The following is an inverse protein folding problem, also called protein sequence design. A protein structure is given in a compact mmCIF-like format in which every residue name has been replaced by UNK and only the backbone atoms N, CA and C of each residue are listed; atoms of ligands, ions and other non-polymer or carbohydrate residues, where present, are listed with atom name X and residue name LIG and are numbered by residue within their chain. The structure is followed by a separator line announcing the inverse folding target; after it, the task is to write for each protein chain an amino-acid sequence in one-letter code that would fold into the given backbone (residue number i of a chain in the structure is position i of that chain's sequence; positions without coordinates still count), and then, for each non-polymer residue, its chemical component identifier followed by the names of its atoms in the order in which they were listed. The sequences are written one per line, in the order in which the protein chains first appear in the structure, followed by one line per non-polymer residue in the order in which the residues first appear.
data_IF_575395070041
#
_entry.id   IF_575395070041
#
_cell.length_a   1.000
_cell.length_b   1.000
_cell.length_c   1.000
_cell.angle_alpha   90.00
_cell.angle_beta   90.00
_cell.angle_gamma   90.00
#
_symmetry.space_group_name_H-M   'P 1'
#
loop_
_entity.id
_entity.type
_entity.pdbx_description
1 polymer ?
#
# COMPACT_ATOMS: atom_id res chain seq x y z
N UNK A 1 3.66 34.65 -7.27
CA UNK A 1 4.76 34.62 -8.52
C UNK A 1 6.31 34.44 -7.55
N UNK A 2 6.49 34.34 -6.43
CA UNK A 2 8.15 34.55 -6.72
C UNK A 2 8.50 32.69 -6.47
N UNK A 3 7.33 31.79 -5.30
CA UNK A 3 8.07 30.41 -5.65
C UNK A 3 7.68 30.02 -6.86
N UNK A 4 6.85 30.23 -7.88
CA UNK A 4 6.45 29.99 -8.87
C UNK A 4 7.35 29.98 -9.87
N UNK A 5 8.23 30.79 -9.71
CA UNK A 5 9.37 31.55 -10.24
C UNK A 5 10.46 30.39 -10.17
N UNK A 6 10.59 30.04 -8.75
CA UNK A 6 11.62 29.06 -8.21
C UNK A 6 11.45 27.77 -8.62
N UNK A 7 10.33 27.26 -8.52
CA UNK A 7 9.96 25.94 -9.53
C UNK A 7 10.43 26.00 -11.03
N UNK A 8 10.22 27.31 -12.23
CA UNK A 8 10.77 26.99 -13.13
C UNK A 8 11.89 26.87 -13.19
N UNK A 9 12.74 27.64 -12.15
CA UNK A 9 14.26 27.50 -12.24
C UNK A 9 14.52 25.91 -11.49
N UNK A 10 13.79 25.05 -10.52
CA UNK A 10 14.19 23.87 -9.99
C UNK A 10 13.77 23.21 -11.29
N UNK A 11 13.03 23.32 -11.95
CA UNK A 11 13.07 22.45 -13.63
C UNK A 11 14.25 22.51 -14.48
N UNK A 12 14.72 23.82 -14.51
CA UNK A 12 15.92 24.06 -15.31
C UNK A 12 16.96 23.06 -14.69
N UNK A 13 17.18 22.95 -13.46
CA UNK A 13 18.05 22.51 -12.21
C UNK A 13 18.16 20.96 -12.80
N UNK A 14 16.89 20.45 -13.13
CA UNK A 14 16.66 19.51 -12.89
C UNK A 14 16.69 18.58 -13.77
N UNK A 15 16.86 19.22 -15.27
CA UNK A 15 16.55 19.18 -16.63
C UNK A 15 18.59 19.20 -17.13
N UNK A 16 19.03 19.63 -16.39
CA UNK A 16 20.33 20.68 -16.43
C UNK A 16 20.79 19.15 -15.69
N UNK A 17 20.71 18.77 -14.68
CA UNK A 17 20.80 17.48 -14.15
C UNK A 17 21.15 16.41 -14.51
N UNK A 18 20.20 15.71 -14.72
CA UNK A 18 19.37 14.63 -15.57
C UNK A 18 20.41 14.96 -17.11
N UNK A 19 20.56 16.28 -17.94
CA UNK A 19 21.66 15.38 -19.01
C UNK A 19 22.73 16.06 -18.71
N UNK A 20 23.60 16.29 -17.56
CA UNK A 20 24.69 16.53 -17.63
C UNK A 20 25.03 15.06 -16.54
N UNK A 21 24.25 14.69 -15.89
CA UNK A 21 24.77 13.92 -15.16
C UNK A 21 25.63 12.18 -15.22
N UNK A 22 25.20 11.90 -16.33
CA UNK A 22 25.19 10.29 -17.16
C UNK A 22 27.50 10.71 -17.08
N UNK A 23 27.49 12.33 -17.48
CA UNK A 23 29.28 12.60 -18.08
C UNK A 23 29.69 12.52 -16.94
N UNK A 24 29.23 13.36 -15.34
CA UNK A 24 29.70 14.13 -14.21
C UNK A 24 30.39 12.55 -13.41
N UNK A 25 31.44 12.69 -13.66
CA UNK A 25 31.99 11.47 -12.27
C UNK A 25 33.23 12.08 -11.48
N UNK A 26 33.16 11.95 -10.38
CA UNK A 26 32.43 11.02 -9.22
C UNK A 26 30.96 11.41 -9.08
N UNK A 27 30.12 10.38 -9.14
CA UNK A 27 28.38 10.56 -8.68
C UNK A 27 27.84 12.18 -7.38
N UNK A 28 29.25 12.06 -7.10
CA UNK A 28 29.08 13.26 -5.73
C UNK A 28 28.98 14.74 -5.79
N UNK A 29 30.46 15.05 -7.24
CA UNK A 29 30.24 15.97 -7.73
C UNK A 29 28.66 16.87 -8.39
N UNK A 30 27.94 15.43 -8.68
CA UNK A 30 26.59 15.97 -9.45
C UNK A 30 25.74 16.34 -7.98
N UNK A 31 25.66 15.64 -7.42
CA UNK A 31 24.99 15.83 -5.98
C UNK A 31 25.40 17.12 -5.15
N UNK A 32 26.69 17.64 -4.95
CA UNK A 32 27.00 18.82 -5.04
C UNK A 32 26.32 20.20 -5.81
N UNK A 33 26.13 19.80 -6.89
CA UNK A 33 25.71 20.64 -7.79
C UNK A 33 24.33 21.20 -7.68
N UNK A 34 23.54 19.85 -7.48
CA UNK A 34 22.19 20.18 -7.14
C UNK A 34 21.76 20.80 -5.93
N UNK A 35 22.82 20.38 -4.99
CA UNK A 35 22.54 20.45 -3.21
C UNK A 35 23.06 22.37 -3.34
N UNK A 36 24.08 22.93 -3.59
CA UNK A 36 24.14 24.43 -3.87
C UNK A 36 23.10 24.87 -4.65
N UNK A 37 22.72 24.44 -5.82
CA UNK A 37 21.63 25.11 -6.66
C UNK A 37 20.51 25.10 -5.79
N UNK A 38 19.75 23.86 -5.21
CA UNK A 38 18.53 24.03 -4.27
C UNK A 38 18.68 25.05 -3.18
N UNK A 39 20.00 25.02 -2.66
CA UNK A 39 20.69 26.61 -1.28
C UNK A 39 19.93 27.89 -2.35
N UNK A 40 20.31 28.29 -3.31
CA UNK A 40 20.37 29.64 -4.05
C UNK A 40 18.96 29.48 -4.38
N UNK A 41 18.34 28.82 -4.40
CA UNK A 41 16.73 28.43 -4.61
C UNK A 41 16.05 28.71 -3.53
N UNK A 42 16.18 28.24 -2.51
CA UNK A 42 15.87 28.41 -1.63
C UNK A 42 15.68 30.08 -0.70
N UNK A 43 17.18 30.42 -1.02
CA UNK A 43 17.43 31.87 -0.62
C UNK A 43 16.81 33.14 -1.21
N UNK A 44 16.71 32.51 -2.51
CA UNK A 44 15.78 33.55 -3.35
C UNK A 44 14.56 33.53 -3.59
N UNK A 45 13.89 32.02 -3.33
CA UNK A 45 12.28 31.81 -4.11
C UNK A 45 11.64 30.97 -3.15
N UNK A 46 12.43 31.13 -1.80
CA UNK A 46 11.42 30.29 -0.67
C UNK A 46 10.96 28.68 -0.69
N UNK A 47 11.64 28.27 -1.36
CA UNK A 47 11.55 26.76 -1.69
C UNK A 47 12.22 26.33 -0.97
N UNK A 48 11.57 26.34 0.50
CA UNK A 48 12.54 25.27 1.54
C UNK A 48 12.28 23.83 1.51
N UNK A 49 11.31 23.60 1.42
CA UNK A 49 10.81 21.94 1.76
C UNK A 49 11.51 21.17 0.38
N UNK A 50 11.98 21.56 -0.94
CA UNK A 50 11.99 21.48 -2.06
C UNK A 50 13.46 21.03 -2.00
N UNK A 51 14.15 22.23 -1.58
CA UNK A 51 15.58 22.34 -0.94
C UNK A 51 15.77 20.95 0.09
N UNK A 52 15.24 21.16 0.75
CA UNK A 52 15.52 19.96 1.91
C UNK A 52 15.17 18.58 0.89
N UNK A 53 14.55 18.06 -0.25
CA UNK A 53 13.91 16.84 -0.59
C UNK A 53 15.53 16.56 -1.29
N UNK A 54 15.69 18.28 -2.22
CA UNK A 54 17.08 17.92 -3.14
C UNK A 54 18.26 17.49 -2.69
N UNK A 55 18.25 18.09 -1.25
CA UNK A 55 19.82 18.22 -0.52
C UNK A 55 19.64 16.69 0.08
N UNK A 56 18.75 15.73 0.50
CA UNK A 56 18.66 14.65 1.02
C UNK A 56 18.63 13.44 -0.36
N UNK A 57 18.35 13.54 -1.47
CA UNK A 57 18.49 12.73 -2.39
C UNK A 57 19.51 12.81 -3.24
N UNK A 58 20.72 14.17 -2.84
CA UNK A 58 21.76 14.53 -3.43
C UNK A 58 22.66 13.57 -2.65
N UNK A 59 22.65 13.71 -1.39
CA UNK A 59 22.89 13.20 0.02
C UNK A 59 23.15 11.15 -0.11
N UNK A 60 22.13 10.99 -0.80
CA UNK A 60 21.76 9.61 -1.41
C UNK A 60 22.39 9.25 -2.19
N UNK A 61 22.21 10.09 -3.28
CA UNK A 61 22.95 9.49 -4.98
C UNK A 61 24.66 9.91 -4.76
N UNK A 62 24.82 11.17 -3.77
CA UNK A 62 26.57 10.82 -3.59
C UNK A 62 27.06 10.54 -2.94
N UNK A 63 26.52 9.59 -1.93
CA UNK A 63 27.36 8.66 -1.38
C UNK A 63 26.94 6.82 -2.61
N UNK A 64 26.47 6.68 -2.98
CA UNK A 64 26.49 6.01 -3.82
C UNK A 64 25.10 4.75 -3.59
N UNK A 65 24.45 5.39 -2.91
CA UNK A 65 23.13 4.38 -2.08
C UNK A 65 21.98 4.74 -3.00
N UNK A 66 22.13 5.27 -4.07
CA UNK A 66 20.87 5.84 -4.89
C UNK A 66 21.86 5.57 -6.51
N UNK A 67 20.80 4.74 -7.00
CA UNK A 67 21.37 4.31 -8.98
C UNK A 67 20.89 6.37 -9.78
N UNK A 68 21.51 6.67 -10.49
CA UNK A 68 21.55 8.27 -11.05
C UNK A 68 20.01 8.19 -11.70
N UNK A 69 20.03 6.70 -12.07
CA UNK A 69 18.55 6.42 -12.73
C UNK A 69 16.90 7.10 -11.89
N UNK A 70 17.22 6.57 -10.51
CA UNK A 70 16.54 6.54 -9.69
C UNK A 70 16.23 8.23 -9.05
N UNK A 71 17.28 8.82 -8.75
CA UNK A 71 17.90 10.05 -8.74
C UNK A 71 17.51 11.23 -9.24
N UNK A 72 17.38 11.32 -10.59
CA UNK A 72 17.27 11.70 -11.73
C UNK A 72 15.55 11.92 -11.94
N UNK A 73 14.66 10.84 -11.76
CA UNK A 73 13.64 10.51 -12.48
C UNK A 73 13.09 10.72 -10.94
N UNK A 74 13.49 10.54 -9.69
CA UNK A 74 12.74 11.24 -8.77
C UNK A 74 12.50 12.83 -8.74
N UNK A 75 13.44 13.49 -8.58
CA UNK A 75 13.58 14.82 -9.05
C UNK A 75 12.81 15.79 -10.29
N UNK A 76 13.01 14.43 -11.13
CA UNK A 76 12.26 15.00 -12.08
C UNK A 76 10.10 15.22 -12.01
N UNK A 77 9.99 13.83 -11.70
CA UNK A 77 8.49 13.62 -10.87
C UNK A 77 8.40 14.49 -10.12
N UNK A 78 9.05 15.01 -9.36
CA UNK A 78 8.89 16.13 -8.10
C UNK A 78 8.51 17.02 -8.01
N UNK A 79 9.52 17.92 -9.58
CA UNK A 79 9.38 19.29 -9.92
C UNK A 79 7.98 19.09 -10.59
N UNK A 80 7.50 18.45 -11.75
CA UNK A 80 6.80 18.60 -12.81
C UNK A 80 5.22 18.18 -11.65
N UNK A 81 5.57 17.13 -11.02
CA UNK A 81 4.01 17.09 -9.82
C UNK A 81 3.92 18.47 -9.24
N UNK A 82 4.59 18.92 -8.50
CA UNK A 82 4.56 20.20 -8.74
C UNK A 82 4.05 21.56 -8.93
N UNK A 83 4.76 21.63 -10.13
CA UNK A 83 4.49 22.66 -11.26
C UNK A 83 2.67 22.30 -11.73
N UNK A 84 2.58 21.22 -11.30
CA UNK A 84 0.87 20.90 -12.05
C UNK A 84 0.12 21.45 -10.68
N UNK A 85 0.24 21.11 -9.03
CA UNK A 85 -0.41 21.13 -8.53
C UNK A 85 -0.61 22.43 -8.00
N UNK A 86 0.47 23.23 -8.02
CA UNK A 86 0.54 24.98 -7.77
C UNK A 86 -1.10 25.53 -8.65
N UNK A 87 -1.70 24.65 -9.59
CA UNK A 87 -2.54 25.09 -10.43
C UNK A 87 -3.68 24.97 -10.28
N UNK A 88 -4.07 23.73 -9.46
CA UNK A 88 -5.43 22.73 -9.37
C UNK A 88 -5.70 23.03 -7.94
N UNK A 89 -6.98 22.44 -7.97
CA UNK A 89 -8.14 22.15 -6.95
C UNK A 89 -7.43 20.76 -6.07
N UNK A 90 -8.25 20.53 -4.94
CA UNK A 90 -7.71 19.14 -4.27
C UNK A 90 -9.10 18.29 -5.09
N UNK A 91 -8.31 18.21 -6.27
CA UNK A 91 -9.75 17.54 -6.92
C UNK A 91 -9.26 16.00 -7.61
N UNK A 92 -10.46 15.33 -8.00
CA UNK A 92 -9.85 14.18 -9.14
C UNK A 92 -8.92 14.66 -9.98
N UNK A 93 -9.40 15.75 -10.43
CA UNK A 93 -8.75 16.19 -12.03
C UNK A 93 -6.92 16.60 -11.64
N UNK A 94 -6.80 17.28 -10.95
CA UNK A 94 -5.69 17.49 -10.33
C UNK A 94 -4.65 16.55 -10.29
N UNK A 95 -4.91 15.16 -9.30
CA UNK A 95 -4.44 14.50 -9.34
C UNK A 95 -4.10 13.30 -10.79
N UNK A 96 -5.34 13.54 -11.89
CA UNK A 96 -4.95 12.77 -12.84
C UNK A 96 -3.59 13.56 -13.83
N UNK A 97 -3.89 14.84 -13.66
CA UNK A 97 -2.66 15.67 -14.40
C UNK A 97 -1.49 15.63 -13.74
N UNK A 98 -1.72 15.22 -12.50
CA UNK A 98 -0.25 14.83 -11.43
C UNK A 98 0.81 13.63 -11.71
N UNK A 99 -0.42 12.46 -12.15
CA UNK A 99 0.17 11.04 -12.97
C UNK A 99 0.52 11.42 -14.12
N UNK A 100 -0.37 12.48 -14.75
CA UNK A 100 0.66 12.41 -16.25
C UNK A 100 1.99 12.99 -16.34
N UNK A 101 1.74 14.35 -15.82
CA UNK A 101 3.55 14.82 -16.02
C UNK A 101 4.30 14.07 -15.25
N UNK A 102 4.52 13.45 -13.78
CA UNK A 102 5.23 12.05 -13.38
C UNK A 102 5.45 11.35 -14.49
N UNK A 103 4.45 11.07 -15.08
CA UNK A 103 4.78 10.11 -16.07
C UNK A 103 5.72 10.25 -17.00
N UNK A 104 5.04 11.73 -17.87
CA UNK A 104 6.27 12.31 -18.81
C UNK A 104 7.58 12.46 -18.18
N UNK A 105 7.47 12.81 -16.88
CA UNK A 105 8.84 12.73 -16.11
C UNK A 105 9.77 11.45 -16.50
N UNK A 106 8.95 10.17 -15.96
CA UNK A 106 10.00 9.34 -15.91
C UNK A 106 10.47 8.70 -17.08
N UNK A 107 9.38 8.77 -18.30
CA UNK A 107 9.16 8.32 -19.50
C UNK A 107 10.60 8.91 -20.33
N UNK A 108 10.60 9.97 -20.34
CA UNK A 108 11.99 10.88 -20.57
C UNK A 108 13.16 10.71 -19.84
N UNK A 109 13.11 11.00 -19.25
CA UNK A 109 14.33 10.23 -17.92
C UNK A 109 15.02 9.38 -18.57
N UNK A 110 14.08 7.92 -18.52
CA UNK A 110 13.73 6.64 -19.30
C UNK A 110 14.73 6.70 -20.71
N UNK A 111 13.55 7.66 -21.07
CA UNK A 111 13.99 7.27 -22.56
C UNK A 111 15.72 7.51 -23.35
N UNK A 112 16.04 9.27 -22.34
CA UNK A 112 17.62 9.71 -22.26
C UNK A 112 18.58 8.42 -22.15
N UNK A 113 18.59 8.06 -20.52
CA UNK A 113 19.16 6.63 -20.03
C UNK A 113 19.25 5.66 -20.65
N UNK A 114 18.53 5.30 -21.98
CA UNK A 114 18.59 4.07 -22.03
C UNK A 114 17.96 3.16 -21.67
N UNK A 115 17.52 2.98 -20.36
CA UNK A 115 16.91 2.56 -19.63
C UNK A 115 15.39 1.29 -19.56
N UNK A 116 15.37 0.41 -19.19
CA UNK A 116 14.01 -0.70 -19.72
C UNK A 116 13.44 -0.92 -18.39
N UNK A 117 13.05 0.36 -17.66
CA UNK A 117 12.79 0.46 -16.15
C UNK A 117 11.63 0.79 -15.93
N UNK A 118 10.46 0.14 -16.91
CA UNK A 118 8.90 0.94 -16.38
C UNK A 118 8.05 0.65 -15.49
N UNK A 119 8.38 -0.74 -15.04
CA UNK A 119 7.96 -1.21 -13.36
C UNK A 119 8.54 -0.23 -12.33
N UNK A 120 9.48 0.29 -12.44
CA UNK A 120 10.07 1.20 -11.32
C UNK A 120 9.54 2.53 -12.01
N UNK A 121 9.13 3.10 -13.08
CA UNK A 121 8.86 4.50 -13.13
C UNK A 121 6.99 4.20 -12.70
N UNK A 122 6.45 3.01 -12.69
CA UNK A 122 4.81 3.01 -12.27
C UNK A 122 4.80 2.82 -10.89
N UNK A 123 5.71 2.38 -10.38
CA UNK A 123 6.06 2.04 -8.90
C UNK A 123 6.20 3.20 -7.97
N UNK A 124 6.87 4.23 -9.09
CA UNK A 124 7.05 5.42 -8.78
C UNK A 124 5.99 6.86 -8.94
N UNK A 125 5.26 6.49 -9.67
CA UNK A 125 4.20 7.38 -10.16
C UNK A 125 3.06 7.39 -9.04
N UNK A 126 2.89 6.06 -8.52
CA UNK A 126 2.02 5.40 -7.75
C UNK A 126 2.12 5.79 -6.43
N UNK A 127 3.71 5.48 -5.94
CA UNK A 127 4.37 6.47 -4.95
C UNK A 127 3.89 7.22 -4.89
N UNK A 128 4.46 8.65 -5.81
CA UNK A 128 4.28 10.07 -5.76
C UNK A 128 2.79 10.40 -5.24
N UNK A 129 1.98 10.08 -6.30
CA UNK A 129 0.79 10.51 -5.82
C UNK A 129 0.09 10.04 -4.56
N UNK A 130 0.56 8.95 -4.36
CA UNK A 130 -0.20 8.34 -3.19
C UNK A 130 0.00 8.92 -1.45
N UNK A 131 1.51 9.34 -1.88
CA UNK A 131 2.18 9.79 -0.95
C UNK A 131 1.56 11.11 -0.99
N UNK A 132 1.28 11.92 -2.12
CA UNK A 132 1.03 13.19 -2.40
C UNK A 132 -0.61 13.68 -1.62
N UNK A 133 -1.66 12.60 -1.74
CA UNK A 133 -2.72 12.55 -1.05
C UNK A 133 -3.21 12.45 0.02
N UNK A 134 -2.03 11.45 0.42
CA UNK A 134 -1.70 11.06 2.06
C UNK A 134 -1.35 12.31 2.53
N UNK A 135 -0.29 13.01 2.35
CA UNK A 135 0.53 13.92 2.89
C UNK A 135 -0.15 15.41 2.41
N UNK A 136 -0.62 15.72 1.87
CA UNK A 136 -1.15 17.26 1.23
C UNK A 136 -1.22 18.51 2.30
N UNK A 137 -1.70 17.96 3.55
CA UNK A 137 -1.86 18.83 5.07
C UNK A 137 -1.01 18.89 5.33
N UNK A 138 0.44 18.49 5.07
CA UNK A 138 1.79 19.32 6.05
C UNK A 138 2.53 19.52 5.54
N UNK A 139 3.21 20.41 5.86
CA UNK A 139 4.15 21.93 5.18
C UNK A 139 5.28 20.58 4.79
N UNK A 140 6.14 19.90 5.38
CA UNK A 140 6.63 18.69 5.03
C UNK A 140 7.01 17.93 4.27
N UNK A 141 5.40 17.79 3.10
CA UNK A 141 5.09 16.69 2.47
C UNK A 141 6.12 16.30 1.57
N UNK A 142 6.78 17.52 1.04
CA UNK A 142 7.41 16.84 -0.58
C UNK A 142 8.83 16.33 0.13
N UNK A 143 9.41 16.31 1.54
CA UNK A 143 10.89 15.62 1.93
C UNK A 143 9.98 14.61 1.77
N UNK A 144 8.95 13.97 2.90
CA UNK A 144 8.62 12.65 2.36
C UNK A 144 8.24 12.06 0.97
N UNK A 145 7.31 12.87 0.40
CA UNK A 145 7.30 12.76 -0.98
C UNK A 145 8.32 12.23 -1.78
N UNK A 146 9.45 12.84 -1.71
CA UNK A 146 10.69 12.41 -2.92
C UNK A 146 11.47 11.39 -2.11
N UNK A 147 11.23 11.56 -0.85
CA UNK A 147 12.62 10.08 -0.26
C UNK A 147 11.53 9.07 -0.60
N UNK A 148 10.27 9.07 -0.22
CA UNK A 148 9.43 8.20 -0.40
C UNK A 148 9.32 7.25 -1.93
N UNK A 149 8.87 8.82 -2.75
CA UNK A 149 9.02 8.05 -3.95
C UNK A 149 10.67 6.61 -4.60
N UNK A 150 11.54 8.03 -4.16
CA UNK A 150 13.07 7.56 -4.32
C UNK A 150 13.17 5.90 -3.91
N UNK A 151 13.12 5.87 -2.87
CA UNK A 151 13.26 4.28 -1.92
C UNK A 151 12.25 3.65 -2.53
N UNK A 152 11.18 3.64 -3.24
CA UNK A 152 9.90 3.18 -3.78
C UNK A 152 10.79 2.57 -5.21
N UNK A 153 11.05 3.28 -6.26
CA UNK A 153 11.33 2.85 -7.31
C UNK A 153 13.15 1.79 -6.75
N UNK A 154 13.69 2.60 -6.12
CA UNK A 154 15.22 2.20 -5.43
C UNK A 154 15.17 0.52 -5.10
N UNK A 155 14.06 0.15 -4.66
CA UNK A 155 13.48 -1.29 -3.99
C UNK A 155 13.04 -2.10 -5.34
N UNK A 156 12.22 -1.42 -6.51
CA UNK A 156 11.57 -2.00 -7.39
C UNK A 156 12.50 -2.65 -8.18
N UNK A 157 13.87 -1.19 -8.59
CA UNK A 157 14.94 -1.52 -8.86
C UNK A 157 15.95 -2.71 -9.00
N UNK A 158 16.36 -2.78 -7.53
CA UNK A 158 17.14 -3.24 -7.00
C UNK A 158 16.85 -5.08 -7.10
N UNK A 159 15.15 -4.88 -7.08
CA UNK A 159 14.41 -6.35 -7.11
C UNK A 159 14.86 -7.08 -8.77
N UNK A 160 14.86 -6.61 -9.24
CA UNK A 160 15.64 -6.46 -10.93
C UNK A 160 14.27 -7.58 -11.17
N UNK A 161 13.20 -7.51 -11.56
CA UNK A 161 11.87 -8.12 -11.66
C UNK A 161 11.46 -8.00 -12.88
N UNK A 162 11.35 -8.79 -13.93
CA UNK A 162 11.31 -8.21 -15.01
C UNK A 162 9.56 -8.91 -15.49
N UNK A 163 8.47 -7.77 -15.83
CA UNK A 163 7.27 -8.28 -16.24
C UNK A 163 7.10 -7.84 -17.50
N UNK A 164 6.74 -8.22 -18.31
CA UNK A 164 6.17 -7.87 -19.88
C UNK A 164 5.51 -6.57 -19.74
N UNK A 165 5.32 -5.73 -20.58
CA UNK A 165 4.70 -4.65 -21.24
C UNK A 165 3.62 -4.58 -20.85
N UNK A 166 2.90 -6.17 -21.51
CA UNK A 166 1.44 -5.49 -21.83
C UNK A 166 0.87 -6.18 -20.27
N UNK A 167 0.89 -7.19 -19.47
CA UNK A 167 1.25 -7.39 -18.00
C UNK A 167 1.04 -6.49 -17.46
N UNK A 168 2.20 -5.77 -17.39
CA UNK A 168 2.29 -3.95 -16.32
C UNK A 168 1.41 -3.37 -17.25
N UNK A 169 0.82 -2.77 -17.80
CA UNK A 169 -0.64 -2.37 -18.54
C UNK A 169 -1.66 -2.54 -18.03
N UNK A 170 -1.92 -3.94 -18.47
CA UNK A 170 -3.24 -4.66 -18.03
C UNK A 170 -3.32 -4.56 -16.38
N UNK A 171 -2.10 -4.41 -15.56
CA UNK A 171 -2.37 -4.24 -14.23
C UNK A 171 -2.82 -3.19 -13.46
N UNK A 172 -1.89 -1.70 -14.38
CA UNK A 172 -2.59 -0.68 -14.34
C UNK A 172 -3.79 -0.14 -14.72
N UNK A 173 -4.24 -0.60 -15.43
CA UNK A 173 -5.40 -0.49 -16.04
C UNK A 173 -6.55 -1.10 -15.09
N UNK A 174 -6.59 -2.20 -14.62
CA UNK A 174 -7.54 -3.27 -13.38
C UNK A 174 -6.95 -2.13 -12.19
N UNK A 175 -5.89 -2.26 -11.80
CA UNK A 175 -5.83 -1.41 -10.87
C UNK A 175 -6.32 -0.50 -10.56
N UNK A 176 -6.24 0.63 -11.30
CA UNK A 176 -6.93 1.99 -11.12
C UNK A 176 -8.17 2.01 -11.26
N UNK A 177 -8.86 1.15 -11.89
CA UNK A 177 -10.43 0.78 -12.69
C UNK A 177 -10.89 0.37 -11.56
N UNK A 178 -10.45 -0.74 -10.46
CA UNK A 178 -11.19 -1.08 -9.27
C UNK A 178 -11.12 -0.49 -8.07
N UNK A 179 -10.15 0.34 -8.33
CA UNK A 179 -9.83 2.07 -7.27
C UNK A 179 -10.67 2.97 -7.98
N UNK A 180 -10.99 3.28 -8.49
CA UNK A 180 -12.22 4.20 -9.36
C UNK A 180 -13.37 3.65 -8.83
N UNK A 181 -13.94 2.55 -8.94
CA UNK A 181 -15.42 2.01 -8.76
C UNK A 181 -15.20 2.06 -7.03
N UNK A 182 -14.25 1.91 -6.68
CA UNK A 182 -15.02 1.68 -4.75
C UNK A 182 -14.46 2.54 -4.42
N UNK A 183 -13.68 4.17 -4.84
CA UNK A 183 -14.05 5.35 -4.61
C UNK A 183 -15.79 6.15 -5.38
N UNK A 184 -15.90 5.46 -6.01
CA UNK A 184 -17.17 5.72 -6.85
C UNK A 184 -18.49 5.38 -5.98
N UNK A 185 -18.15 4.09 -5.29
CA UNK A 185 -18.99 3.70 -4.66
C UNK A 185 -19.42 3.71 -3.02
N UNK A 186 -18.22 5.16 -3.08
CA UNK A 186 -18.18 5.51 -1.54
C UNK A 186 -17.60 4.34 -0.34
N UNK A 187 -16.73 3.00 -0.82
CA UNK A 187 -16.14 2.30 -0.18
C UNK A 187 -14.86 2.34 -0.15
N UNK A 188 -14.40 2.99 -1.25
CA UNK A 188 -12.99 3.76 -0.27
C UNK A 188 -13.23 5.12 -0.78
N UNK A 189 -12.34 5.82 0.10
CA UNK A 189 -11.78 7.63 -0.06
C UNK A 189 -10.52 8.01 -1.37
N UNK A 190 -9.96 8.87 -1.46
CA UNK A 190 -8.76 8.89 -2.61
C UNK A 190 -7.53 8.58 -2.33
N UNK A 191 -7.13 8.63 -0.64
CA UNK A 191 -6.16 7.71 -0.40
C UNK A 191 -6.38 6.16 -0.32
N UNK A 192 -7.55 5.66 -0.15
CA UNK A 192 -7.89 4.56 -0.59
C UNK A 192 -7.86 3.74 -1.65
N UNK A 193 -8.28 4.97 -2.86
CA UNK A 193 -7.79 4.84 -4.47
C UNK A 193 -6.55 3.94 -4.43
N UNK A 194 -5.78 5.31 -4.89
CA UNK A 194 -4.43 4.70 -5.10
C UNK A 194 -3.46 3.78 -4.08
N UNK A 195 -3.91 3.34 -2.65
CA UNK A 195 -3.57 2.13 -1.93
C UNK A 195 -4.11 1.25 -2.30
N UNK A 196 -5.54 1.04 -2.95
CA UNK A 196 -5.58 -0.44 -3.26
C UNK A 196 -5.30 -0.58 -4.81
N UNK A 197 -5.12 0.67 -5.66
CA UNK A 197 -4.82 0.03 -6.53
C UNK A 197 -3.12 -0.19 -7.09
N UNK A 198 -2.19 0.48 -5.95
CA UNK A 198 -0.76 0.00 -5.56
C UNK A 198 -0.75 -1.43 -5.00
N UNK A 199 -1.22 -1.74 -4.24
CA UNK A 199 -1.66 -3.22 -3.68
C UNK A 199 -2.55 -4.37 -5.09
N UNK A 200 -3.12 -3.71 -5.39
CA UNK A 200 -3.62 -4.39 -6.71
C UNK A 200 -2.97 -4.71 -7.37
N UNK A 201 -2.41 -3.61 -8.16
CA UNK A 201 -0.60 -4.11 -9.01
C UNK A 201 0.28 -4.80 -8.67
N UNK A 202 0.50 -4.57 -7.58
CA UNK A 202 1.92 -5.65 -7.01
C UNK A 202 1.15 -7.12 -6.80
N UNK A 203 -0.17 -7.46 -6.66
CA UNK A 203 -0.64 -8.84 -7.06
C UNK A 203 -0.74 -9.16 -8.20
N UNK A 204 -1.22 -8.26 -9.26
CA UNK A 204 -0.92 -8.71 -10.66
C UNK A 204 -0.04 -8.64 -11.34
N UNK A 205 1.36 -8.30 -10.41
CA UNK A 205 2.58 -8.42 -11.49
C UNK A 205 3.26 -9.23 -10.84
N UNK A 206 3.55 -9.26 -9.69
CA UNK A 206 4.45 -10.25 -8.73
C UNK A 206 4.04 -11.84 -8.78
N UNK A 207 2.81 -11.51 -8.41
CA UNK A 207 1.98 -13.42 -8.65
C UNK A 207 2.00 -13.83 -10.03
N UNK A 208 2.19 -13.27 -11.29
CA UNK A 208 2.10 -13.76 -12.42
C UNK A 208 2.42 -15.88 -12.48
N UNK A 209 1.69 -16.26 -13.17
CA UNK A 209 0.91 -15.86 -14.42
C UNK A 209 -0.62 -15.39 -13.77
N UNK A 210 -0.25 -15.97 -12.41
CA UNK A 210 -1.88 -16.02 -11.09
C UNK A 210 -2.68 -14.94 -10.77
N UNK A 211 -1.45 -13.72 -11.51
CA UNK A 211 -2.13 -12.39 -10.61
C UNK A 211 -3.29 -12.13 -10.63
N UNK A 212 -3.94 -12.62 -11.77
CA UNK A 212 -5.67 -12.16 -11.48
C UNK A 212 -5.59 -12.73 -10.46
N UNK A 213 -6.17 -14.18 -10.16
CA UNK A 213 -6.30 -15.15 -9.07
C UNK A 213 -6.59 -14.40 -8.06
N UNK A 214 -5.42 -14.02 -7.45
CA UNK A 214 -4.46 -13.61 -6.75
C UNK A 214 -5.58 -12.01 -6.40
N UNK A 215 -5.42 -11.10 -7.27
CA UNK A 215 -6.29 -10.07 -6.96
C UNK A 215 -7.72 -10.18 -6.57
N UNK A 216 -8.51 -11.27 -7.70
CA UNK A 216 -9.89 -11.65 -7.34
C UNK A 216 -10.22 -12.16 -5.94
N UNK A 217 -9.10 -12.84 -4.97
CA UNK A 217 -8.87 -13.63 -3.98
C UNK A 217 -9.52 -12.30 -2.86
N UNK A 218 -8.42 -11.32 -2.94
CA UNK A 218 -8.36 -10.19 -2.01
C UNK A 218 -9.31 -9.39 -2.52
N UNK A 219 -10.08 -9.09 -3.87
CA UNK A 219 -11.44 -8.49 -3.96
C UNK A 219 -12.74 -9.15 -3.16
N UNK A 220 -12.32 -10.07 -3.07
CA UNK A 220 -13.19 -11.49 -2.67
C UNK A 220 -13.30 -10.64 -0.81
N UNK A 221 -12.57 -10.67 -0.16
CA UNK A 221 -12.19 -10.02 0.88
C UNK A 221 -12.96 -8.19 1.10
N UNK A 222 -12.38 -7.83 -0.09
CA UNK A 222 -13.21 -5.60 -0.24
C UNK A 222 -14.13 -5.92 -0.21
N UNK A 223 -15.07 -7.16 -1.25
CA UNK A 223 -16.40 -7.08 -1.18
C UNK A 223 -17.10 -7.77 -0.14
N UNK A 224 -16.94 -8.38 0.44
CA UNK A 224 -17.29 -8.90 1.57
C UNK A 224 -17.20 -8.14 3.00
N UNK A 225 -15.76 -7.13 3.38
CA UNK A 225 -15.66 -6.40 3.89
C UNK A 225 -16.78 -4.85 3.85
N UNK A 226 -16.37 -4.79 2.48
CA UNK A 226 -17.42 -3.66 2.62
C UNK A 226 -19.37 -3.55 2.62
N UNK A 227 -19.43 -4.79 2.21
CA UNK A 227 -20.73 -5.24 2.65
C UNK A 227 -20.98 -5.05 4.08
N UNK A 228 -20.28 -5.60 4.70
CA UNK A 228 -20.49 -6.12 6.11
C UNK A 228 -20.80 -4.46 6.98
N UNK A 229 -19.55 -3.48 6.58
CA UNK A 229 -19.46 -2.47 6.93
C UNK A 229 -20.40 -1.81 6.81
N UNK A 230 -21.30 -1.67 5.90
CA UNK A 230 -22.49 -1.26 5.17
C UNK A 230 -23.51 -2.26 6.14
N UNK A 231 -23.32 -3.22 6.84
CA UNK A 231 -25.02 -4.11 7.30
C UNK A 231 -25.14 -3.40 8.39
N UNK A 232 -26.16 -3.36 8.63
CA UNK A 232 -27.47 -2.24 9.70
C UNK A 232 -26.36 -1.21 10.48
N UNK A 233 -25.69 -0.29 9.33
CA UNK A 233 -24.84 1.14 9.44
C UNK A 233 -25.63 1.83 10.79
N UNK A 234 -26.91 2.42 10.26
CA UNK A 234 -27.52 2.92 11.03
C UNK A 234 -27.83 2.47 12.75
N UNK A 235 -27.58 1.42 12.92
CA UNK A 235 -27.50 0.88 14.01
C UNK A 235 -26.42 0.97 14.49
N UNK A 236 -25.50 0.61 14.31
CA UNK A 236 -23.98 1.15 14.60
C UNK A 236 -24.20 2.01 14.95
N UNK A 237 -23.89 3.41 14.16
CA UNK A 237 -23.81 4.75 14.44
C UNK A 237 -24.79 4.99 15.41
N UNK A 238 -26.22 4.46 15.78
CA UNK A 238 -26.75 5.16 17.10
C UNK A 238 -26.20 4.53 18.13
N UNK A 239 -25.00 3.58 18.01
CA UNK A 239 -24.60 2.75 19.47
C UNK A 239 -22.97 3.36 19.29
N UNK A 240 -22.48 4.27 18.45
CA UNK A 240 -21.07 4.83 18.53
C UNK A 240 -20.02 4.02 17.82
N UNK A 241 -20.25 3.14 17.53
CA UNK A 241 -19.14 1.85 17.13
C UNK A 241 -19.28 1.45 15.52
N UNK A 242 -19.85 2.81 14.39
CA UNK A 242 -19.62 2.75 13.34
C UNK A 242 -18.35 3.16 12.71
N UNK A 243 -17.63 2.44 11.59
CA UNK A 243 -16.68 2.46 10.91
C UNK A 243 -17.04 4.05 10.60
N UNK A 244 -15.98 4.73 11.06
CA UNK A 244 -15.81 6.40 10.44
C UNK A 244 -16.12 6.55 8.77
N UNK A 245 -15.83 8.04 8.09
CA UNK A 245 -16.37 8.33 7.22
C UNK A 245 -17.43 8.01 5.76
N UNK A 246 -18.45 7.38 7.04
CA UNK A 246 -19.66 6.47 6.14
C UNK A 246 -18.97 5.20 5.64
N UNK A 247 -18.28 4.52 6.08
CA UNK A 247 -17.69 3.14 6.08
C UNK A 247 -16.42 3.19 5.07
N UNK A 248 -16.16 4.47 4.61
CA UNK A 248 -15.02 4.54 3.31
C UNK A 248 -13.27 4.45 4.06
N UNK A 249 -12.81 3.38 3.58
CA UNK A 249 -11.87 2.99 3.70
C UNK A 249 -10.63 3.89 3.36
N UNK A 250 -9.41 3.97 3.54
CA UNK A 250 -8.32 4.93 3.59
C UNK A 250 -7.21 4.18 3.75
N UNK A 251 -6.26 5.29 3.18
CA UNK A 251 -4.67 3.97 3.14
C UNK A 251 -4.35 3.50 4.42
N UNK A 252 -4.41 3.77 5.21
CA UNK A 252 -4.49 3.07 6.33
C UNK A 252 -5.30 1.90 7.35
N UNK A 253 -6.19 1.35 6.07
CA UNK A 253 -7.25 -0.16 6.36
C UNK A 253 -6.44 -1.00 4.90
N UNK A 254 -6.26 0.21 3.95
CA UNK A 254 -5.76 -1.03 3.08
C UNK A 254 -4.24 -1.31 3.38
N UNK A 255 -3.56 -0.98 3.71
CA UNK A 255 -2.41 -1.42 4.25
C UNK A 255 -1.94 -2.09 5.02
N UNK A 256 -2.96 -1.78 6.28
CA UNK A 256 -2.95 -2.82 7.54
C UNK A 256 -3.44 -4.20 6.88
N UNK A 257 -4.66 -4.36 6.01
CA UNK A 257 -5.27 -5.35 5.83
C UNK A 257 -4.28 -6.05 4.72
N UNK A 258 -3.60 -5.48 3.70
CA UNK A 258 -3.25 -5.46 2.48
C UNK A 258 -1.38 -5.40 2.60
N UNK A 259 -0.66 -5.11 3.34
CA UNK A 259 0.69 -5.15 3.12
C UNK A 259 1.48 -6.43 3.24
N UNK A 260 0.89 -7.53 4.28
CA UNK A 260 1.13 -8.76 4.62
C UNK A 260 0.80 -9.45 3.32
N UNK A 261 0.10 -9.61 2.30
CA UNK A 261 -0.81 -10.05 0.83
C UNK A 261 0.36 -9.77 -0.10
N UNK A 262 0.68 -7.98 -0.36
CA UNK A 262 1.79 -7.86 -1.09
C UNK A 262 2.68 -8.28 -0.74
N UNK A 263 3.33 -8.03 0.38
CA UNK A 263 4.83 -8.46 0.80
C UNK A 263 5.31 -10.05 0.03
N UNK A 264 4.12 -10.94 0.38
CA UNK A 264 3.82 -12.19 0.10
C UNK A 264 3.80 -12.48 -1.49
N UNK A 265 2.96 -11.51 -1.98
CA UNK A 265 3.27 -11.78 -3.54
C UNK A 265 4.49 -10.69 -3.89
N UNK A 266 5.31 -10.12 -3.48
CA UNK A 266 6.46 -9.84 -3.90
C UNK A 266 7.25 -11.32 -3.58
N UNK A 267 7.33 -11.54 -2.58
CA UNK A 267 8.09 -12.64 -2.35
C UNK A 267 8.16 -14.37 -3.07
N UNK A 268 6.73 -13.88 -3.17
CA UNK A 268 6.54 -14.84 -4.35
C UNK A 268 7.11 -15.09 -5.54
N UNK A 269 6.77 -13.73 -6.30
CA UNK A 269 7.37 -13.52 -7.68
C UNK A 269 8.89 -13.64 -7.64
N UNK A 270 9.28 -13.37 -6.27
CA UNK A 270 11.16 -13.35 -6.49
C UNK A 270 11.91 -14.98 -6.46
N UNK A 271 11.06 -15.42 -5.41
CA UNK A 271 11.32 -16.73 -5.22
C UNK A 271 10.46 -17.86 -5.47
N UNK A 272 9.23 -18.13 -5.84
CA UNK A 272 8.50 -18.74 -6.43
C UNK A 272 8.21 -19.81 -5.50
N UNK A 273 7.79 -19.76 -4.38
CA UNK A 273 7.99 -20.92 -3.01
C UNK A 273 6.25 -20.66 -3.07
N UNK A 274 5.75 -22.14 -2.62
CA UNK A 274 4.71 -22.44 -2.12
C UNK A 274 4.10 -21.66 -0.69
N UNK A 275 5.01 -21.53 0.09
CA UNK A 275 4.86 -20.96 1.56
C UNK A 275 4.58 -19.72 1.25
N UNK A 276 4.89 -19.05 0.25
CA UNK A 276 4.08 -17.43 0.25
C UNK A 276 3.02 -17.52 -0.43
N UNK A 277 2.12 -18.52 -0.92
CA UNK A 277 1.01 -18.79 -1.80
C UNK A 277 0.20 -18.76 -0.08
N UNK A 278 0.24 -19.84 0.77
CA UNK A 278 0.15 -20.00 1.75
C UNK A 278 -0.24 -18.82 3.24
N UNK A 279 0.86 -17.64 3.05
CA UNK A 279 0.72 -16.84 3.55
C UNK A 279 0.60 -15.26 3.16
N UNK A 280 0.13 -15.30 1.99
CA UNK A 280 -1.47 -14.88 1.05
C UNK A 280 -2.26 -14.92 1.57
N UNK A 281 -2.74 -16.47 1.51
CA UNK A 281 -4.33 -16.65 1.19
C UNK A 281 -4.58 -16.28 3.34
N UNK A 282 -3.77 -16.99 3.81
CA UNK A 282 -3.73 -16.97 5.32
C UNK A 282 -4.00 -15.24 5.82
N UNK A 283 -2.95 -14.30 5.09
CA UNK A 283 -2.98 -12.81 5.40
C UNK A 283 -4.60 -12.33 5.41
N UNK A 284 -4.90 -12.55 4.02
CA UNK A 284 -6.53 -11.94 3.66
C UNK A 284 -7.47 -12.81 4.36
N UNK A 285 -7.57 -14.26 4.61
CA UNK A 285 -8.12 -14.90 5.11
C UNK A 285 -8.61 -14.70 6.49
N UNK A 286 -7.27 -13.61 7.37
CA UNK A 286 -7.65 -13.08 8.57
C UNK A 286 -8.03 -12.11 8.46
N UNK A 287 -7.77 -10.90 7.04
CA UNK A 287 -8.04 -9.50 7.55
C UNK A 287 -9.85 -9.71 6.93
N UNK A 288 -10.31 -11.24 6.63
CA UNK A 288 -11.88 -11.15 6.47
C UNK A 288 -12.35 -11.26 7.39
N UNK A 289 -11.75 -12.40 8.29
CA UNK A 289 -12.71 -12.83 9.38
C UNK A 289 -12.77 -11.96 10.64
N UNK A 290 -11.49 -10.89 11.04
CA UNK A 290 -11.65 -10.06 11.33
C UNK A 290 -12.47 -9.04 11.41
N UNK A 291 -12.30 -8.26 9.76
CA UNK A 291 -13.82 -6.93 9.39
C UNK A 291 -14.87 -7.92 9.35
N UNK A 292 -15.13 -9.04 9.48
CA UNK A 292 -16.83 -9.74 9.67
C UNK A 292 -16.93 -9.92 10.71
N UNK A 293 -15.88 -10.32 11.63
CA UNK A 293 -16.00 -10.53 12.81
C UNK A 293 -16.05 -9.15 13.63
N UNK A 294 -15.76 -8.10 13.71
CA UNK A 294 -15.68 -6.47 14.05
C UNK A 294 -16.84 -5.97 13.56
N UNK A 295 -17.60 -6.09 12.29
CA UNK A 295 -19.10 -5.39 11.93
C UNK A 295 -19.88 -6.16 11.89
N UNK A 296 -19.72 -7.15 11.77
CA UNK A 296 -21.43 -8.16 12.35
C UNK A 296 -21.70 -8.79 13.55
N UNK A 297 -20.64 -9.06 14.10
CA UNK A 297 -20.40 -9.40 15.80
C UNK A 297 -20.53 -8.76 16.59
N UNK A 298 -21.21 -6.96 16.40
CA UNK A 298 -20.84 -6.47 17.06
C UNK A 298 -23.23 -6.39 17.58
N UNK A 299 -23.90 -6.71 16.30
CA UNK A 299 -25.04 -7.42 16.46
C UNK A 299 -25.28 -8.58 17.11
N UNK A 300 -24.35 -9.50 17.55
CA UNK A 300 -24.20 -10.57 18.43
C UNK A 300 -24.49 -11.04 19.79
N UNK A 301 -24.91 -9.54 20.52
CA UNK A 301 -25.49 -9.78 22.14
C UNK A 301 -24.13 -8.73 22.43
N UNK A 302 -23.96 -9.00 23.85
CA UNK A 302 -22.96 -8.61 24.65
C UNK A 302 -21.45 -9.28 24.78
N UNK A 303 -20.18 -8.40 24.11
CA UNK A 303 -19.07 -9.38 24.41
C UNK A 303 -18.45 -9.27 25.52
N UNK A 304 -17.53 -10.63 25.61
CA UNK A 304 -16.62 -10.82 26.70
C UNK A 304 -15.39 -10.44 25.82
N UNK A 305 -14.49 -10.14 27.11
CA UNK A 305 -12.92 -9.52 26.76
C UNK A 305 -12.61 -10.84 26.12
N UNK A 306 -11.30 -11.22 25.46
CA UNK A 306 -10.78 -11.96 24.92
C UNK A 306 -9.77 -12.93 26.22
N UNK A 307 -9.22 -12.00 26.70
CA UNK A 307 -8.26 -12.17 27.87
C UNK A 307 -9.12 -12.61 29.48
N UNK A 308 -9.92 -12.02 29.97
CA UNK A 308 -10.61 -12.44 31.26
C UNK A 308 -11.84 -12.72 30.99
N UNK A 309 -12.65 -13.01 29.57
CA UNK A 309 -13.57 -13.16 29.50
C UNK A 309 -15.09 -12.66 30.49
N UNK A 310 -14.99 -11.61 30.99
CA UNK A 310 -15.72 -10.82 31.49
C UNK A 310 -16.53 -10.05 30.28
N UNK A 311 -17.62 -9.84 30.73
CA UNK A 311 -18.59 -9.27 29.80
C UNK A 311 -18.30 -7.74 29.90
N UNK A 312 -18.10 -7.01 28.36
CA UNK A 312 -18.11 -5.27 28.25
C UNK A 312 -19.13 -5.01 27.37
N UNK A 313 -18.77 -3.47 27.26
CA UNK A 313 -19.63 -2.81 26.87
C UNK A 313 -19.48 -3.05 24.64
N UNK A 314 -20.29 -2.97 24.59
CA UNK A 314 -19.99 -2.99 22.64
C UNK A 314 -19.51 -2.29 22.02
N UNK A 315 -18.39 -2.58 21.02
CA UNK A 315 -17.12 -1.55 20.50
C UNK A 315 -16.08 -1.41 21.80
N UNK A 316 -16.02 -2.14 22.67
CA UNK A 316 -14.71 -2.30 23.17
C UNK A 316 -13.90 -3.38 22.79
N UNK A 317 -12.52 -2.87 22.35
CA UNK A 317 -11.58 -3.49 21.89
C UNK A 317 -10.79 -5.05 22.25
N UNK A 318 -10.57 -6.03 21.74
CA UNK A 318 -10.65 -7.79 21.87
C UNK A 318 -12.09 -8.02 22.68
N UNK A 319 -13.23 -7.22 22.20
CA UNK A 319 -14.52 -7.76 22.92
C UNK A 319 -14.87 -8.83 22.11
N UNK A 320 -15.01 -9.94 22.12
CA UNK A 320 -15.39 -11.38 21.51
C UNK A 320 -16.65 -11.38 21.59
N UNK A 321 -17.76 -12.08 20.76
CA UNK A 321 -19.11 -12.54 20.75
C UNK A 321 -19.07 -13.73 19.93
N UNK A 322 -20.27 -14.74 19.90
CA UNK A 322 -20.35 -16.15 19.50
C UNK A 322 -20.63 -15.98 18.27
N UNK A 323 -21.28 -14.75 17.71
CA UNK A 323 -21.33 -14.32 16.64
C UNK A 323 -20.62 -13.76 15.55
N UNK A 324 -19.41 -12.88 16.66
CA UNK A 324 -18.60 -12.73 15.87
C UNK A 324 -17.75 -13.87 15.71
N UNK A 325 -17.31 -14.84 16.38
CA UNK A 325 -16.78 -15.78 15.91
C UNK A 325 -17.07 -16.70 14.85
N UNK A 326 -18.05 -17.28 14.56
CA UNK A 326 -19.19 -17.77 13.78
C UNK A 326 -18.82 -17.39 12.55
N UNK A 327 -18.77 -15.88 12.26
CA UNK A 327 -18.77 -15.08 11.06
C UNK A 327 -17.49 -15.23 11.17
N UNK A 328 -16.52 -14.97 11.58
CA UNK A 328 -15.27 -15.05 11.73
C UNK A 328 -14.51 -16.27 10.21
N UNK A 329 -14.94 -17.42 11.48
CA UNK A 329 -14.85 -18.98 10.66
C UNK A 329 -15.37 -18.43 9.12
N UNK A 330 -16.50 -17.60 9.08
CA UNK A 330 -17.23 -18.03 7.92
C UNK A 330 -16.39 -17.00 6.75
N UNK A 331 -16.54 -16.47 7.30
CA UNK A 331 -15.25 -14.86 6.57
C UNK A 331 -13.75 -15.78 5.81
N UNK A 332 -13.15 -16.63 6.88
CA UNK A 332 -12.43 -16.76 6.77
C UNK A 332 -12.61 -18.34 5.34
N UNK A 333 -13.47 -18.65 5.74
CA UNK A 333 -13.62 -20.00 4.96
C UNK A 333 -14.32 -19.49 3.60
N UNK A 334 -14.82 -18.50 2.95
CA UNK A 334 -15.57 -17.98 1.87
C UNK A 334 -14.28 -17.40 1.16
N UNK A 335 -12.94 -16.85 1.52
CA UNK A 335 -11.66 -16.44 1.23
C UNK A 335 -11.16 -17.59 0.92
N UNK A 336 -10.50 -18.67 1.90
CA UNK A 336 -10.13 -20.31 1.30
C UNK A 336 -10.49 -20.43 0.24
N UNK A 337 -12.10 -21.36 0.42
CA UNK A 337 -12.72 -21.33 -0.77
C UNK A 337 -12.47 -21.06 -2.36
N UNK A 338 -12.22 -19.48 -2.04
CA UNK A 338 -12.33 -19.27 -3.38
C UNK A 338 -11.04 -19.26 -3.99
N UNK A 339 -9.94 -18.97 -2.80
CA UNK A 339 -8.66 -19.36 -3.36
C UNK A 339 -8.87 -20.78 -4.31
N UNK A 340 -9.10 -22.13 -3.20
CA UNK A 340 -8.95 -23.20 -4.21
C UNK A 340 -9.78 -23.15 -5.52
N UNK A 341 -11.12 -22.72 -5.37
CA UNK A 341 -11.34 -23.14 -6.59
C UNK A 341 -11.05 -21.81 -7.76
N UNK A 342 -10.37 -21.00 -7.35
CA UNK A 342 -9.33 -20.24 -8.12
C UNK A 342 -8.06 -21.15 -8.84
N UNK A 343 -7.92 -22.54 -8.21
CA UNK A 343 -6.70 -22.93 -8.01
C UNK A 343 -5.24 -22.66 -8.07
N UNK A 344 -5.31 -21.70 -6.77
CA UNK A 344 -4.00 -21.01 -6.36
C UNK A 344 -3.53 -21.76 -5.10
N UNK A 345 -4.77 -22.66 -4.18
CA UNK A 345 -4.31 -23.59 -3.46
C UNK A 345 -4.91 -24.70 -3.31
N UNK A 346 -4.69 -25.74 -2.60
CA UNK A 346 -4.73 -27.37 -2.74
C UNK A 346 -5.61 -27.21 -1.39
N UNK A 347 -6.61 -28.25 -1.24
CA UNK A 347 -7.52 -28.90 -0.49
C UNK A 347 -6.67 -28.50 0.71
N UNK A 348 -5.84 -29.00 1.17
CA UNK A 348 -4.86 -29.25 2.77
C UNK A 348 -4.75 -27.71 3.05
N UNK A 349 -4.07 -26.96 2.02
CA UNK A 349 -3.82 -25.67 1.87
C UNK A 349 -5.20 -24.90 2.52
N UNK A 350 -6.12 -24.95 1.83
CA UNK A 350 -8.00 -24.55 2.08
C UNK A 350 -7.37 -24.63 3.64
N UNK A 351 -7.70 -25.95 4.38
CA UNK A 351 -7.94 -25.86 5.90
C UNK A 351 -7.23 -24.86 6.00
N UNK A 352 -5.59 -25.45 6.38
CA UNK A 352 -4.50 -24.61 6.88
C UNK A 352 -5.15 -22.42 6.71
N UNK A 353 -5.44 -22.19 5.68
CA UNK A 353 -5.81 -20.84 5.53
C UNK A 353 -7.25 -20.48 6.09
N UNK A 354 -7.80 -21.30 6.17
CA UNK A 354 -9.39 -21.23 7.29
C UNK A 354 -8.88 -21.00 8.78
N UNK A 355 -8.17 -22.19 9.13
CA UNK A 355 -7.64 -22.09 10.24
C UNK A 355 -6.79 -20.78 10.78
N UNK A 356 -5.86 -20.64 9.71
CA UNK A 356 -5.10 -18.96 10.01
C UNK A 356 -6.24 -17.86 9.91
N UNK A 357 -6.88 -17.95 9.20
CA UNK A 357 -7.96 -16.89 9.33
C UNK A 357 -8.41 -16.56 10.80
N UNK A 358 -8.88 -17.57 11.34
CA UNK A 358 -9.50 -17.81 12.95
C UNK A 358 -9.22 -17.20 13.88
N UNK A 359 -7.18 -17.55 13.67
CA UNK A 359 -6.20 -17.32 14.55
C UNK A 359 -5.98 -16.04 14.27
N UNK A 360 -5.63 -15.02 13.57
CA UNK A 360 -5.73 -13.95 13.24
C UNK A 360 -6.53 -13.33 13.94
N UNK A 361 -7.66 -13.33 13.89
CA UNK A 361 -8.53 -12.71 14.12
C UNK A 361 -8.73 -12.44 15.82
N UNK A 362 -8.17 -13.11 16.42
CA UNK A 362 -7.89 -13.90 17.70
C UNK A 362 -6.86 -13.36 17.90
N UNK A 363 -5.84 -13.27 17.18
CA UNK A 363 -4.81 -12.45 17.53
C UNK A 363 -5.27 -10.68 17.74
N UNK A 364 -6.06 -10.64 16.43
CA UNK A 364 -6.31 -8.86 16.85
C UNK A 364 -7.08 -8.51 17.73
N UNK A 365 -7.66 -9.58 18.37
CA UNK A 365 -8.75 -9.25 19.51
C UNK A 365 -7.77 -9.23 20.62
N UNK A 366 -6.78 -10.02 20.99
CA UNK A 366 -6.04 -10.38 22.00
C UNK A 366 -5.04 -8.67 21.98
N UNK A 367 -4.58 -8.39 20.76
CA UNK A 367 -3.65 -7.41 20.58
C UNK A 367 -4.38 -5.92 20.79
N UNK A 368 -5.61 -5.82 20.15
CA UNK A 368 -6.78 -4.87 21.02
C UNK A 368 -6.98 -4.57 22.50
N UNK A 369 -7.04 -5.91 23.17
CA UNK A 369 -7.40 -6.17 24.15
C UNK A 369 -5.98 -5.63 25.10
N UNK A 370 -4.85 -5.43 24.78
CA UNK A 370 -3.88 -5.68 25.38
C UNK A 370 -2.95 -4.24 24.94
N UNK A 371 -3.00 -4.12 23.97
CA UNK A 371 -1.76 -2.41 23.35
C UNK A 371 -2.94 -1.50 22.92
N UNK A 372 -4.03 -1.74 22.22
CA UNK A 372 -4.71 -0.90 21.52
C UNK A 372 -5.19 -0.08 22.94
N UNK A 373 -6.07 -0.56 23.99
CA UNK A 373 -6.37 0.00 25.22
C UNK A 373 -5.59 1.02 25.75
N UNK A 374 -4.36 0.54 25.94
CA UNK A 374 -3.33 1.15 26.21
C UNK A 374 -2.89 2.39 25.59
N UNK A 375 -3.21 2.54 24.03
CA UNK A 375 -2.88 4.10 23.30
C UNK A 375 -1.46 3.84 22.44
N UNK A 376 -0.95 2.22 22.88
CA UNK A 376 0.36 2.13 22.13
C UNK A 376 -0.24 2.61 20.54
N UNK A 377 -0.83 1.38 20.08
CA UNK A 377 -1.19 1.28 18.33
C UNK A 377 -2.45 1.59 18.55
N UNK A 378 -3.15 1.96 17.25
CA UNK A 378 -4.58 2.35 16.74
C UNK A 378 -4.98 0.64 15.92
N UNK A 379 -5.90 0.96 15.74
CA UNK A 379 -6.98 -0.12 14.54
C UNK A 379 -5.85 -0.33 13.42
N UNK A 380 -5.40 0.42 12.72
CA UNK A 380 -5.06 0.00 11.88
C UNK A 380 -3.33 -0.86 11.82
N UNK A 381 -2.77 -0.42 13.31
CA UNK A 381 -1.41 -1.76 13.59
C UNK A 381 -2.17 -2.86 14.40
N UNK A 382 -2.79 -2.94 14.60
CA UNK A 382 -4.01 -4.12 15.23
C UNK A 382 -4.34 -5.09 14.09
N UNK A 383 -5.05 -4.66 13.21
CA UNK A 383 -5.31 -5.34 12.04
C UNK A 383 -3.88 -5.79 11.32
N UNK A 384 -3.12 -4.82 11.34
CA UNK A 384 -1.69 -5.39 10.69
C UNK A 384 -0.89 -6.87 11.49
N UNK A 385 -1.17 -6.39 12.73
CA UNK A 385 -0.65 -7.85 13.20
C UNK A 385 -1.67 -9.18 13.51
N UNK A 386 -2.91 -8.86 12.93
CA UNK A 386 -4.20 -10.04 12.39
C UNK A 386 -3.28 -10.57 11.40
N UNK A 387 -3.12 -9.57 10.59
CA UNK A 387 -2.54 -10.45 8.87
C UNK A 387 -1.60 -11.11 9.15
N UNK A 388 -0.67 -10.30 9.94
CA UNK A 388 0.78 -11.01 10.35
C UNK A 388 0.78 -12.25 10.78
N UNK A 389 -0.01 -11.86 11.84
CA UNK A 389 -0.37 -13.43 12.66
C UNK A 389 -0.92 -14.66 11.86
N UNK A 390 -1.94 -14.64 11.27
CA UNK A 390 -2.57 -15.06 10.45
C UNK A 390 -2.10 -15.88 9.22
N UNK A 391 -0.58 -15.10 8.92
CA UNK A 391 0.16 -15.15 7.70
C UNK A 391 1.29 -16.11 7.88
N UNK A 392 1.82 -15.84 9.19
CA UNK A 392 2.94 -16.29 9.69
C UNK A 392 2.15 -18.25 10.00
N UNK A 393 1.16 -17.95 11.31
CA UNK A 393 0.64 -19.40 11.57
C UNK A 393 0.30 -19.78 9.80
N UNK A 394 -0.19 -19.85 9.06
CA UNK A 394 -0.31 -20.52 7.74
C UNK A 394 1.02 -21.45 7.39
N UNK A 395 2.15 -19.99 7.11
CA UNK A 395 3.69 -20.67 6.87
C UNK A 395 3.72 -21.85 7.87
N UNK A 396 3.68 -21.71 9.41
CA UNK A 396 4.51 -22.19 10.24
C UNK A 396 3.53 -23.90 10.00
N UNK A 397 2.19 -23.53 10.07
CA UNK A 397 1.07 -24.97 9.96
C UNK A 397 1.53 -25.99 8.29
N UNK A 398 1.92 -25.27 7.48
CA UNK A 398 2.30 -25.43 6.13
C UNK A 398 3.68 -26.32 6.34
N UNK A 399 4.44 -25.77 6.63
CA UNK A 399 5.59 -26.36 6.55
C UNK A 399 5.52 -27.43 7.67
N UNK A 400 5.18 -27.56 8.95
CA UNK A 400 4.84 -28.52 10.10
C UNK A 400 4.05 -29.73 9.24
N UNK A 401 3.47 -29.92 8.14
CA UNK A 401 2.18 -30.81 8.06
C UNK A 401 3.14 -30.83 6.39
N UNK A 402 3.32 -30.23 5.60
CA UNK A 402 4.77 -30.75 4.66
C UNK A 402 5.82 -31.73 5.27
N UNK A 403 6.14 -31.04 6.14
CA UNK A 403 7.42 -32.64 7.08
C UNK A 403 6.93 -34.14 6.77
N UNK A 404 5.40 -33.80 6.64
CA UNK A 404 4.51 -35.22 6.75
C UNK A 404 3.69 -35.93 6.09
N UNK A 405 4.25 -35.16 4.40
CA UNK A 405 3.92 -35.48 3.35
C UNK A 405 2.20 -34.99 3.55
N UNK A 406 1.76 -34.00 4.12
CA UNK A 406 -0.13 -33.70 4.24
C UNK A 406 -0.56 -32.53 3.76
N UNK A 407 0.86 -31.90 3.08
CA UNK A 407 0.71 -30.01 2.43
C UNK A 407 0.49 -30.03 1.68
#
# INVERSE_FOLDING_TARGET
MQRQRGLGYAAALVGGATLAGPYLNPPWLMALVVTLYALILWRFFDTKYLTYTFVALSALYGTGLLPFFVFATTLAMLVLGELVFQSGADDLNTYLYYIISTAWAGVLVMAYLHERAILTIIFGIIAAVLLKVILLRYEDSLVIEGIGTAMTMWLIQDLNYKADLQMIVAAVIVGFTFGYFAFRAKTADLSGLFSAALVGIILLVFAAPQGPQWFLIMLTFFILGSAATKYKYEYKKRIGVEQGRGGARGYRNVFANGIVAAAAAVLFGVFQNPVFVVMYVGSVASAAADTLASEIGVTGGTPRLITTFRQVPIGTNGGVTVTGETVALAGGSVVSVVAMLLNVITFPMMVICIIAGFVGTNVDSLVGATFENRGFWGNAGTNLMATLGGGIFAVALYLALAGYGLA
#
